data_IF_556294762312
#
_entry.id   IF_556294762312
#
_cell.length_a   1.000
_cell.length_b   1.000
_cell.length_c   1.000
_cell.angle_alpha   90.00
_cell.angle_beta   90.00
_cell.angle_gamma   90.00
#
_symmetry.space_group_name_H-M   'P 1'
#
loop_
_entity.id
_entity.type
_entity.pdbx_description
1 polymer ?
#
# COMPACT_ATOMS: atom_id res chain seq x y z
N UNK A 1 -6.70 -82.30 -39.74
CA UNK A 1 -5.64 -81.27 -40.13
C UNK A 1 -4.62 -81.24 -39.25
N UNK A 2 -4.76 -81.82 -37.55
CA UNK A 2 -4.25 -81.65 -36.44
C UNK A 2 -2.61 -82.19 -36.65
N UNK A 3 -2.71 -83.65 -37.08
CA UNK A 3 -1.71 -84.38 -37.66
C UNK A 3 -0.39 -83.55 -39.14
N UNK A 4 -0.77 -83.07 -39.72
CA UNK A 4 -0.31 -82.51 -40.72
C UNK A 4 0.43 -81.43 -40.29
N UNK A 5 -0.08 -80.44 -39.08
CA UNK A 5 1.00 -78.94 -38.39
C UNK A 5 1.83 -79.76 -37.46
N UNK A 6 1.79 -80.87 -36.42
CA UNK A 6 2.68 -81.18 -36.26
C UNK A 6 3.87 -81.68 -37.08
N UNK A 7 4.00 -82.94 -38.03
CA UNK A 7 4.89 -83.31 -39.09
C UNK A 7 5.72 -82.47 -39.41
N UNK A 8 4.70 -80.99 -39.83
CA UNK A 8 5.29 -79.69 -40.70
C UNK A 8 6.64 -79.00 -39.53
N UNK A 9 5.86 -78.84 -37.88
CA UNK A 9 6.64 -78.39 -37.16
C UNK A 9 7.73 -79.45 -36.56
N UNK A 10 7.68 -80.59 -36.34
CA UNK A 10 8.70 -81.17 -36.05
C UNK A 10 9.59 -81.42 -37.19
N UNK A 11 9.92 -80.92 -38.47
CA UNK A 11 10.43 -80.71 -39.60
C UNK A 11 11.37 -79.53 -39.82
N UNK A 12 10.83 -78.47 -39.30
CA UNK A 12 11.09 -77.28 -39.05
C UNK A 12 12.33 -77.52 -37.74
N UNK A 13 11.55 -77.90 -37.08
CA UNK A 13 12.56 -77.93 -35.60
C UNK A 13 13.91 -78.86 -36.04
N UNK A 14 13.57 -79.75 -36.33
CA UNK A 14 14.86 -80.74 -37.33
C UNK A 14 15.80 -80.00 -38.47
N UNK A 15 15.51 -78.76 -38.94
CA UNK A 15 16.01 -78.32 -39.75
C UNK A 15 16.83 -76.75 -39.00
N UNK A 16 16.60 -76.22 -37.38
CA UNK A 16 17.51 -75.38 -37.00
C UNK A 16 18.86 -75.94 -37.02
N UNK A 17 19.56 -75.51 -36.74
CA UNK A 17 20.93 -75.88 -36.66
C UNK A 17 20.82 -76.19 -34.98
N UNK A 18 21.12 -77.15 -34.87
CA UNK A 18 22.01 -77.21 -33.28
C UNK A 18 22.69 -76.69 -32.79
N UNK A 19 22.94 -75.75 -31.90
CA UNK A 19 24.32 -75.68 -31.89
C UNK A 19 24.73 -76.74 -30.65
N UNK A 20 26.17 -77.05 -31.00
CA UNK A 20 26.65 -78.08 -29.95
C UNK A 20 26.83 -77.32 -28.17
N UNK A 21 26.19 -77.86 -27.51
CA UNK A 21 26.38 -77.48 -26.04
C UNK A 21 27.95 -76.84 -25.87
N UNK A 22 28.36 -77.71 -25.88
CA UNK A 22 29.75 -76.91 -25.46
C UNK A 22 30.21 -75.54 -26.12
N UNK A 23 29.98 -75.24 -27.24
CA UNK A 23 30.46 -74.32 -28.30
C UNK A 23 29.67 -73.12 -27.81
N UNK A 24 28.11 -73.22 -27.18
CA UNK A 24 27.84 -71.88 -26.59
C UNK A 24 27.78 -72.26 -24.69
N UNK A 25 28.58 -72.87 -24.51
CA UNK A 25 29.32 -72.87 -22.88
C UNK A 25 30.53 -72.31 -22.47
N UNK A 26 31.32 -72.53 -24.03
CA UNK A 26 32.47 -71.86 -23.75
C UNK A 26 32.61 -70.35 -24.78
N UNK A 27 31.76 -69.86 -24.87
CA UNK A 27 31.06 -68.85 -25.77
C UNK A 27 31.46 -68.21 -24.31
N UNK A 28 32.46 -66.66 -24.79
CA UNK A 28 32.53 -65.79 -23.70
C UNK A 28 31.26 -65.08 -23.79
N UNK A 29 30.67 -64.80 -22.35
CA UNK A 29 29.36 -64.40 -22.04
C UNK A 29 29.59 -62.66 -22.48
N UNK A 30 29.21 -62.21 -23.40
CA UNK A 30 28.95 -61.06 -23.12
C UNK A 30 28.11 -60.12 -22.11
N UNK A 31 29.24 -59.30 -21.18
CA UNK A 31 28.14 -58.59 -20.02
C UNK A 31 27.37 -58.02 -21.00
N UNK A 32 25.89 -58.13 -21.06
CA UNK A 32 24.53 -57.08 -21.75
C UNK A 32 24.75 -55.35 -20.94
N UNK A 33 25.39 -54.68 -21.15
CA UNK A 33 25.34 -53.84 -20.33
C UNK A 33 23.39 -53.52 -20.15
N UNK A 34 23.98 -53.62 -18.67
CA UNK A 34 22.14 -53.15 -17.68
C UNK A 34 22.04 -51.37 -18.39
N UNK A 35 20.97 -51.94 -19.48
CA UNK A 35 20.01 -50.81 -19.65
C UNK A 35 19.43 -50.53 -19.09
N UNK A 36 18.93 -50.24 -18.04
CA UNK A 36 17.83 -49.77 -17.08
C UNK A 36 16.78 -49.06 -17.74
N UNK A 37 16.29 -49.85 -18.68
CA UNK A 37 15.35 -49.40 -19.72
C UNK A 37 13.93 -48.63 -18.49
N UNK A 38 14.41 -47.94 -17.07
CA UNK A 38 13.29 -47.65 -16.33
C UNK A 38 13.84 -46.27 -15.52
N UNK A 39 14.98 -45.95 -15.66
CA UNK A 39 15.83 -44.99 -14.91
C UNK A 39 16.26 -44.10 -16.28
N UNK A 40 15.88 -44.32 -17.54
CA UNK A 40 15.92 -43.03 -18.35
C UNK A 40 15.00 -41.70 -18.12
N UNK A 41 14.95 -41.19 -17.07
CA UNK A 41 14.08 -39.79 -17.28
C UNK A 41 15.79 -39.57 -16.49
N UNK A 42 16.68 -39.21 -17.55
CA UNK A 42 17.91 -37.70 -17.19
C UNK A 42 16.90 -36.98 -17.02
N UNK A 43 16.18 -36.94 -15.59
CA UNK A 43 16.05 -35.87 -15.01
C UNK A 43 17.47 -34.97 -14.28
N UNK A 44 17.58 -33.99 -15.86
CA UNK A 44 19.07 -32.97 -15.35
C UNK A 44 18.49 -32.41 -14.42
N UNK A 45 18.95 -32.83 -13.12
CA UNK A 45 18.77 -31.82 -11.74
C UNK A 45 19.89 -30.72 -11.76
N UNK A 46 19.62 -30.04 -12.59
CA UNK A 46 20.63 -28.58 -12.83
C UNK A 46 20.99 -28.63 -11.65
N UNK A 47 22.22 -28.85 -11.15
CA UNK A 47 22.94 -28.34 -9.86
C UNK A 47 22.21 -27.20 -9.73
N UNK A 48 21.40 -26.81 -8.31
CA UNK A 48 20.93 -25.59 -7.92
C UNK A 48 22.30 -25.01 -7.54
N UNK A 49 23.04 -24.32 -8.27
CA UNK A 49 24.63 -22.98 -7.96
C UNK A 49 23.97 -23.28 -6.60
N UNK A 50 24.48 -23.70 -5.30
CA UNK A 50 24.42 -23.40 -3.83
C UNK A 50 25.33 -22.07 -3.65
N UNK A 51 25.46 -21.20 -4.23
CA UNK A 51 25.77 -20.27 -4.74
C UNK A 51 24.67 -19.10 -4.60
N UNK A 52 23.46 -19.59 -5.25
CA UNK A 52 22.44 -18.81 -5.10
C UNK A 52 21.08 -19.14 -3.55
N UNK A 53 21.75 -19.82 -3.19
CA UNK A 53 21.23 -20.15 -1.95
C UNK A 53 21.16 -18.53 -0.54
N UNK A 54 22.78 -18.51 -0.55
CA UNK A 54 22.97 -17.08 0.61
C UNK A 54 22.11 -15.88 -0.18
N UNK A 55 22.07 -15.87 -1.59
CA UNK A 55 21.83 -14.65 -2.56
C UNK A 55 20.20 -15.10 -2.05
N UNK A 56 19.65 -15.34 -1.88
CA UNK A 56 18.15 -15.90 -1.83
C UNK A 56 18.04 -15.08 -0.71
N UNK A 57 18.48 -16.09 0.42
CA UNK A 57 18.28 -15.45 2.03
C UNK A 57 18.86 -14.40 2.16
N UNK A 58 19.54 -13.22 1.61
CA UNK A 58 20.06 -12.12 1.91
C UNK A 58 18.89 -11.05 1.28
N UNK A 59 18.37 -11.58 -0.23
CA UNK A 59 17.00 -10.77 -0.68
C UNK A 59 16.08 -10.51 0.13
N UNK A 60 15.41 -12.04 0.87
CA UNK A 60 14.92 -12.21 1.69
C UNK A 60 14.09 -11.42 2.73
N UNK A 61 15.60 -11.48 3.57
CA UNK A 61 16.02 -10.72 4.75
C UNK A 61 16.02 -9.22 4.58
N UNK A 62 16.78 -8.54 3.22
CA UNK A 62 16.27 -7.36 2.89
C UNK A 62 14.75 -6.60 2.68
N UNK A 63 14.10 -8.00 1.82
CA UNK A 63 12.66 -7.37 1.88
C UNK A 63 11.69 -7.20 3.22
N UNK A 64 12.06 -8.43 4.05
CA UNK A 64 11.50 -8.25 5.11
C UNK A 64 11.79 -7.49 5.98
N UNK A 65 12.87 -6.30 5.88
CA UNK A 65 14.17 -5.56 6.80
C UNK A 65 13.09 -4.07 6.30
N UNK A 66 13.01 -4.28 5.13
CA UNK A 66 12.08 -2.88 4.07
C UNK A 66 10.53 -3.35 4.90
N UNK A 67 9.88 -4.07 4.68
CA UNK A 67 8.04 -4.24 5.17
C UNK A 67 7.97 -4.17 6.32
N UNK A 68 9.08 -4.19 7.58
CA UNK A 68 8.85 -4.05 8.74
C UNK A 68 9.13 -2.64 8.85
N UNK A 69 10.19 -2.00 8.67
CA UNK A 69 10.18 -0.29 8.43
C UNK A 69 9.42 0.35 8.43
N UNK A 70 8.77 0.01 6.56
CA UNK A 70 7.68 0.55 6.46
C UNK A 70 6.31 -0.13 7.47
N UNK A 71 6.04 -0.99 7.65
CA UNK A 71 5.17 -1.14 8.83
C UNK A 71 5.35 -0.11 9.72
N UNK A 72 6.25 -0.10 10.62
CA UNK A 72 6.44 0.77 11.96
C UNK A 72 6.16 2.41 11.43
N UNK A 73 6.59 2.93 10.15
CA UNK A 73 6.86 3.97 9.63
C UNK A 73 5.46 4.72 9.19
N UNK A 74 4.65 3.75 9.01
CA UNK A 74 3.10 3.75 8.25
C UNK A 74 2.23 3.76 9.10
N UNK A 75 2.50 2.53 10.01
CA UNK A 75 1.31 1.84 10.84
C UNK A 75 0.91 2.58 12.38
N UNK A 76 1.97 2.69 12.35
CA UNK A 76 1.67 2.94 13.81
C UNK A 76 1.45 4.43 14.15
N UNK A 77 0.97 4.36 15.49
CA UNK A 77 0.81 5.84 15.54
C UNK A 77 2.30 6.56 16.57
N UNK A 78 2.27 7.48 15.92
CA UNK A 78 3.88 7.83 16.94
C UNK A 78 3.47 9.95 17.30
N UNK A 79 2.16 10.24 17.02
CA UNK A 79 1.78 11.67 17.74
C UNK A 79 0.28 11.04 18.10
N UNK A 80 -0.59 12.02 18.42
CA UNK A 80 -1.74 12.57 19.11
C UNK A 80 -1.73 14.16 19.43
N UNK A 81 -2.40 14.97 18.23
CA UNK A 81 -2.87 15.87 18.59
C UNK A 81 -4.37 16.15 18.74
N UNK A 82 -4.56 16.86 19.81
CA UNK A 82 -5.77 17.36 20.70
C UNK A 82 -6.20 18.96 19.80
N UNK A 83 -7.53 18.75 19.13
CA UNK A 83 -7.97 20.08 18.73
C UNK A 83 -9.19 20.72 19.52
N UNK A 84 -9.39 21.31 20.43
CA UNK A 84 -10.09 21.86 21.22
C UNK A 84 -10.89 22.91 20.81
N UNK A 85 -12.45 23.03 20.44
CA UNK A 85 -13.05 24.25 20.40
C UNK A 85 -14.40 23.98 20.89
N UNK A 86 -14.80 23.18 21.15
CA UNK A 86 -15.89 22.76 21.49
C UNK A 86 -17.23 22.88 20.38
N UNK A 87 -16.86 21.68 18.90
CA UNK A 87 -16.10 20.20 19.58
C UNK A 87 -15.21 20.31 19.79
N UNK A 88 -14.62 18.98 20.32
CA UNK A 88 -13.26 18.23 20.60
C UNK A 88 -12.88 17.46 19.53
N UNK A 89 -11.35 17.16 19.15
CA UNK A 89 -10.96 15.87 18.33
C UNK A 89 -10.01 15.43 18.50
N UNK A 90 -9.47 14.60 18.32
CA UNK A 90 -7.87 13.30 18.84
C UNK A 90 -7.68 13.36 17.46
N UNK A 91 -6.79 13.69 16.66
CA UNK A 91 -6.04 13.17 15.46
C UNK A 91 -4.73 12.26 16.05
N UNK A 92 -4.64 11.45 15.01
CA UNK A 92 -4.02 10.24 15.33
C UNK A 92 -2.69 10.14 14.24
N UNK A 93 -1.69 10.41 14.72
CA UNK A 93 -0.32 10.73 13.13
C UNK A 93 0.39 9.64 13.28
N UNK A 94 1.20 8.99 12.22
CA UNK A 94 1.90 8.37 12.00
C UNK A 94 3.22 8.92 12.08
N UNK A 95 4.36 8.44 11.88
CA UNK A 95 5.48 9.29 12.21
C UNK A 95 6.07 10.24 10.52
N UNK A 96 5.35 9.97 9.53
CA UNK A 96 5.44 10.62 8.68
C UNK A 96 4.05 11.77 8.59
N UNK A 97 3.68 12.17 9.38
CA UNK A 97 2.37 13.10 9.63
C UNK A 97 1.34 12.62 8.97
N UNK A 98 0.85 11.61 8.48
CA UNK A 98 -0.22 11.16 7.99
C UNK A 98 -1.33 11.03 8.82
N UNK A 99 -2.31 11.46 8.99
CA UNK A 99 -3.35 11.22 9.83
C UNK A 99 -4.04 9.60 9.36
N UNK A 100 -3.92 8.95 10.70
CA UNK A 100 -4.22 7.36 11.03
C UNK A 100 -5.66 7.06 11.02
N UNK A 101 -6.14 8.18 11.94
CA UNK A 101 -7.43 8.24 12.40
C UNK A 101 -8.13 9.92 13.50
N UNK A 102 -9.51 10.09 12.95
CA UNK A 102 -9.69 11.04 13.66
C UNK A 102 -10.80 10.38 14.41
N UNK A 103 -10.32 11.28 15.95
CA UNK A 103 -11.62 10.83 16.83
C UNK A 103 -12.62 12.13 17.47
N UNK A 104 -13.57 12.05 17.73
CA UNK A 104 -14.24 12.51 18.33
C UNK A 104 -15.04 12.50 19.85
N UNK A 105 -14.03 13.58 20.03
CA UNK A 105 -14.35 13.58 22.02
C UNK A 105 -15.73 13.77 22.34
N UNK A 106 -16.16 14.01 21.76
CA UNK A 106 -17.72 14.41 21.98
C UNK A 106 -18.92 14.45 20.86
N UNK A 107 -20.18 14.64 21.12
CA UNK A 107 -21.44 14.25 19.99
C UNK A 107 -21.27 15.31 19.00
N UNK A 108 -20.84 16.77 19.30
CA UNK A 108 -21.48 17.64 18.06
C UNK A 108 -19.88 17.71 17.11
N UNK A 109 -18.78 16.88 18.04
CA UNK A 109 -17.92 16.49 17.00
C UNK A 109 -18.14 15.16 16.14
N UNK A 110 -18.55 14.60 16.37
CA UNK A 110 -19.22 12.80 15.62
C UNK A 110 -20.02 13.54 14.72
N UNK A 111 -20.88 14.46 14.88
CA UNK A 111 -21.76 15.01 13.72
C UNK A 111 -20.79 15.71 12.75
N UNK A 112 -19.77 16.37 13.05
CA UNK A 112 -18.86 16.77 12.13
C UNK A 112 -18.19 15.77 11.29
N UNK A 113 -17.66 14.70 12.39
CA UNK A 113 -17.10 14.02 10.92
C UNK A 113 -17.87 12.57 10.38
N UNK A 114 -19.35 12.70 10.54
CA UNK A 114 -19.63 12.00 10.07
C UNK A 114 -20.26 11.77 8.46
N UNK A 115 -19.59 10.95 8.22
CA UNK A 115 -19.49 10.60 6.62
C UNK A 115 -18.22 10.82 5.77
N UNK A 116 -17.13 11.15 7.18
CA UNK A 116 -15.82 11.59 6.37
C UNK A 116 -15.10 10.26 7.07
N UNK A 117 -14.07 11.06 5.70
CA UNK A 117 -12.67 9.79 6.46
C UNK A 117 -11.49 10.75 5.96
N UNK A 118 -10.64 10.74 6.89
CA UNK A 118 -8.73 11.59 6.83
C UNK A 118 -7.73 10.50 7.14
N UNK A 119 -8.41 9.39 6.82
CA UNK A 119 -6.91 8.47 7.12
C UNK A 119 -6.42 8.53 5.50
N UNK A 120 -4.92 8.87 5.60
CA UNK A 120 -4.10 9.11 4.89
C UNK A 120 -3.57 10.82 4.56
N UNK A 121 -4.41 11.04 5.15
CA UNK A 121 -4.61 12.62 4.60
C UNK A 121 -3.13 13.59 5.78
N UNK A 122 -2.68 14.57 5.15
CA UNK A 122 -1.90 15.03 5.83
C UNK A 122 -2.14 16.02 7.28
N UNK A 123 -1.62 16.36 8.12
CA UNK A 123 -2.23 16.87 9.34
C UNK A 123 -2.75 18.12 8.99
N UNK A 124 -2.15 18.94 8.20
CA UNK A 124 -2.38 20.33 7.31
C UNK A 124 -3.94 20.32 6.85
N UNK A 125 -3.90 19.61 6.02
CA UNK A 125 -4.67 19.35 4.79
C UNK A 125 -6.64 18.79 6.03
N UNK A 126 -6.08 17.97 6.67
CA UNK A 126 -6.91 17.67 8.05
C UNK A 126 -7.52 18.52 8.70
N UNK A 127 -6.41 19.29 9.54
CA UNK A 127 -6.77 20.33 10.02
C UNK A 127 -7.60 21.41 9.37
N UNK A 128 -7.13 21.99 8.25
CA UNK A 128 -7.62 22.89 7.40
C UNK A 128 -9.52 22.16 7.55
N UNK A 129 -9.78 21.33 6.87
CA UNK A 129 -10.99 20.97 6.77
C UNK A 129 -11.90 20.68 7.56
N UNK A 130 -11.27 20.17 8.86
CA UNK A 130 -12.42 20.41 10.17
C UNK A 130 -12.39 21.53 10.65
N UNK A 131 -11.62 22.46 10.25
CA UNK A 131 -11.74 23.59 11.00
C UNK A 131 -12.99 24.47 9.71
N UNK A 132 -12.96 24.14 8.65
CA UNK A 132 -13.73 24.39 7.55
C UNK A 132 -15.52 23.87 8.27
N UNK A 133 -15.41 22.71 8.46
CA UNK A 133 -16.59 22.22 8.72
C UNK A 133 -17.13 22.59 10.61
N UNK A 134 -16.04 23.33 11.47
CA UNK A 134 -16.25 24.04 12.49
C UNK A 134 -16.99 25.65 12.09
N UNK A 135 -16.41 26.06 10.82
CA UNK A 135 -16.82 27.42 10.50
C UNK A 135 -18.21 27.28 10.08
N UNK A 136 -18.67 26.03 9.17
CA UNK A 136 -19.70 25.49 8.01
C UNK A 136 -21.38 25.60 9.51
N UNK A 137 -20.46 24.91 10.51
CA UNK A 137 -21.60 24.73 11.72
C UNK A 137 -21.95 25.89 12.64
N UNK A 138 -20.93 26.85 12.46
CA UNK A 138 -21.47 28.05 13.72
C UNK A 138 -20.50 28.23 14.76
N UNK A 139 -19.46 26.82 14.64
CA UNK A 139 -19.02 26.87 16.15
C UNK A 139 -17.31 27.64 16.06
N UNK A 140 -16.73 28.54 14.48
CA UNK A 140 -16.09 29.51 14.52
C UNK A 140 -16.77 30.15 13.88
N UNK A 141 -17.03 31.70 14.77
CA UNK A 141 -17.54 32.56 13.61
C UNK A 141 -17.23 34.39 13.99
N UNK A 142 -15.62 34.09 15.19
CA UNK A 142 -15.08 35.16 15.15
C UNK A 142 -13.58 34.90 15.26
N UNK A 143 -12.73 35.70 14.96
CA UNK A 143 -11.36 35.39 14.71
C UNK A 143 -10.78 35.65 16.73
N UNK A 144 -11.48 36.20 17.86
CA UNK A 144 -10.98 35.76 19.09
C UNK A 144 -11.57 34.33 19.37
N UNK A 145 -12.67 33.62 18.98
CA UNK A 145 -12.57 32.18 19.28
C UNK A 145 -11.52 31.25 19.97
N UNK A 146 -11.32 30.84 20.97
CA UNK A 146 -10.18 30.49 20.96
C UNK A 146 -10.10 28.95 20.84
N UNK A 147 -9.30 28.66 19.83
CA UNK A 147 -9.04 27.05 19.54
C UNK A 147 -7.49 26.56 20.57
N UNK A 148 -7.57 25.41 21.03
CA UNK A 148 -6.54 25.17 21.95
C UNK A 148 -6.29 23.67 21.83
N UNK A 149 -4.69 23.92 21.55
CA UNK A 149 -4.24 22.50 21.17
C UNK A 149 -2.94 22.07 21.61
N UNK A 150 -3.26 20.91 22.01
CA UNK A 150 -2.09 19.88 22.74
C UNK A 150 -1.77 18.65 21.82
N UNK A 151 -0.33 18.61 21.60
CA UNK A 151 0.09 17.72 21.11
C UNK A 151 0.87 16.73 22.18
N UNK A 152 0.94 15.33 21.56
CA UNK A 152 1.27 14.26 22.79
C UNK A 152 2.04 14.01 21.78
N UNK A 153 3.73 13.77 21.53
CA UNK A 153 4.61 12.80 20.42
C UNK A 153 5.73 12.59 21.76
N UNK A 154 5.97 11.09 20.88
CA UNK A 154 7.18 10.68 21.10
C UNK A 154 8.34 11.44 21.18
N UNK A 155 8.32 11.90 20.08
CA UNK A 155 9.86 12.78 20.32
C UNK A 155 8.92 14.48 20.27
N UNK A 156 9.90 15.12 21.41
CA UNK A 156 9.38 16.42 21.79
C UNK A 156 9.96 17.70 20.53
N UNK A 157 10.72 17.44 20.23
CA UNK A 157 11.02 18.06 18.98
C UNK A 157 9.88 18.21 17.67
N UNK A 158 9.62 17.21 17.39
CA UNK A 158 8.58 17.04 16.34
C UNK A 158 7.66 17.23 16.67
N UNK A 159 7.22 16.96 18.28
CA UNK A 159 5.88 17.57 18.72
C UNK A 159 5.37 19.13 18.70
N UNK A 160 6.80 19.75 18.73
CA UNK A 160 6.89 21.12 19.29
C UNK A 160 6.27 21.62 17.33
N UNK A 161 7.10 20.70 16.31
CA UNK A 161 6.76 21.38 14.72
C UNK A 161 5.52 21.20 14.82
N UNK A 162 4.71 20.30 14.89
CA UNK A 162 3.56 19.54 14.76
C UNK A 162 2.73 20.78 15.35
N UNK A 163 2.96 21.21 16.44
CA UNK A 163 1.98 22.05 17.26
C UNK A 163 1.79 23.48 16.60
N UNK A 164 3.38 24.25 16.35
CA UNK A 164 3.41 25.27 15.45
C UNK A 164 2.93 25.11 14.20
N UNK A 165 2.93 24.08 13.15
CA UNK A 165 2.15 23.89 12.14
C UNK A 165 0.60 23.80 12.22
N UNK A 166 -0.34 22.86 13.39
CA UNK A 166 -1.69 23.49 13.77
C UNK A 166 -1.53 24.63 14.26
N UNK A 167 -0.99 25.69 14.67
CA UNK A 167 -1.35 26.94 15.63
C UNK A 167 -1.24 27.57 14.12
N UNK A 168 -0.53 27.41 13.02
CA UNK A 168 -0.50 28.53 11.92
C UNK A 168 -1.55 28.39 11.14
N UNK A 169 -2.56 26.73 10.78
CA UNK A 169 -3.44 26.69 10.45
C UNK A 169 -4.68 27.27 10.78
N UNK A 170 -4.97 27.24 12.33
CA UNK A 170 -5.85 27.71 13.14
C UNK A 170 -5.50 29.38 12.80
N UNK A 171 -4.29 29.69 13.72
CA UNK A 171 -4.36 31.27 12.97
C UNK A 171 -4.69 31.94 11.77
N UNK A 172 -4.24 31.38 10.34
CA UNK A 172 -4.64 31.18 9.12
C UNK A 172 -6.00 31.49 9.08
N UNK A 173 -6.74 30.38 9.61
CA UNK A 173 -8.30 30.24 9.26
C UNK A 173 -9.04 31.62 10.19
N UNK A 174 -8.56 31.79 11.40
CA UNK A 174 -8.81 32.76 11.77
C UNK A 174 -8.96 33.88 11.77
N UNK A 175 -7.86 34.39 11.20
CA UNK A 175 -7.68 35.68 10.10
C UNK A 175 -8.61 35.62 9.01
N UNK A 176 -8.99 34.95 8.49
CA UNK A 176 -9.79 35.03 7.38
C UNK A 176 -11.20 35.71 7.88
N UNK A 177 -11.60 35.55 9.16
CA UNK A 177 -12.94 36.05 9.62
C UNK A 177 -12.76 37.40 10.17
N UNK A 178 -11.50 38.08 10.51
CA UNK A 178 -11.57 39.30 10.87
C UNK A 178 -10.91 40.59 9.41
N UNK A 179 -11.34 39.48 8.16
CA UNK A 179 -11.42 40.56 6.88
C UNK A 179 -13.16 40.87 6.60
N UNK A 180 -13.19 42.05 7.05
CA UNK A 180 -14.98 42.66 6.70
C UNK A 180 -14.78 42.41 5.33
N UNK A 181 -15.92 41.79 4.73
CA UNK A 181 -16.15 41.79 3.11
C UNK A 181 -16.56 43.00 2.82
N UNK A 182 -15.61 43.49 2.55
CA UNK A 182 -15.52 45.54 1.52
C UNK A 182 -15.94 44.87 -0.04
N UNK A 183 -17.19 44.79 0.71
CA UNK A 183 -17.62 44.90 -1.15
C UNK A 183 -17.25 46.09 -1.87
N UNK A 184 -16.44 45.41 -3.04
CA UNK A 184 -15.86 46.71 -4.07
C UNK A 184 -16.60 47.32 -3.92
N UNK A 185 -16.04 48.77 -4.55
CA UNK A 185 -17.00 49.61 -4.97
C UNK A 185 -17.46 49.86 -6.08
N UNK A 186 -18.94 49.27 -6.62
CA UNK A 186 -19.72 49.53 -7.48
C UNK A 186 -19.12 50.73 -8.21
N UNK A 187 -18.64 50.92 -9.79
CA UNK A 187 -18.59 52.15 -10.31
C UNK A 187 -19.98 52.85 -10.49
N UNK A 188 -19.90 53.71 -9.37
CA UNK A 188 -20.63 54.85 -9.76
C UNK A 188 -20.32 55.44 -11.25
N UNK A 189 -21.67 55.33 -11.67
CA UNK A 189 -21.59 55.81 -13.69
C UNK A 189 -22.24 57.31 -13.19
N UNK A 190 -21.34 58.00 -13.03
CA UNK A 190 -21.64 59.57 -13.11
C UNK A 190 -22.43 59.81 -14.38
N UNK A 191 -23.60 60.17 -14.35
CA UNK A 191 -24.35 60.79 -15.28
C UNK A 191 -24.07 62.13 -15.22
N UNK A 192 -23.29 62.47 -16.55
CA UNK A 192 -22.40 63.68 -16.56
C UNK A 192 -24.44 64.47 -17.50
N UNK A 193 -24.87 65.20 -16.36
CA UNK A 193 -25.95 66.05 -16.96
C UNK A 193 -25.71 66.80 -17.64
N UNK A 194 -26.69 66.82 -19.22
CA UNK A 194 -26.20 68.32 -20.26
C UNK A 194 -26.65 68.95 -19.93
N UNK A 195 -25.90 70.38 -19.84
CA UNK A 195 -26.74 71.50 -19.45
C UNK A 195 -28.10 71.66 -20.86
N UNK A 196 -28.91 72.38 -20.33
CA UNK A 196 -30.28 72.54 -21.19
C UNK A 196 -29.67 73.91 -21.91
N UNK A 197 -30.06 74.24 -22.91
CA UNK A 197 -29.71 75.71 -23.76
C UNK A 197 -31.40 76.23 -23.57
N UNK A 198 -31.35 77.66 -22.69
CA UNK A 198 -32.39 78.35 -22.63
C UNK A 198 -32.78 79.29 -24.11
N UNK A 199 -33.99 79.24 -24.21
CA UNK A 199 -34.35 79.74 -25.50
C UNK A 199 -34.45 81.42 -24.94
N UNK A 200 -34.43 82.40 -26.07
CA UNK A 200 -34.34 83.94 -25.69
C UNK A 200 -35.92 83.99 -26.45
#
# INVERSE_FOLDING_TARGET
>A
MKRKIETSLRRAMDQLPQPDYWTVAEAPVQKMEVHDYVTRQDVSVRPVRRRALPLALAACALALAVGLYSYFRFFQIYSVVDLTVNPSFALALNRGDQVRNVTALNGDAEAILEGRSYRGWTLEATVENLLDGLAAQGYLTSADDAVDVAVNSKDADHGRALRETVERCVAEKLSGFSQPDVPAPSPTSVTVATPVPTPI
#
